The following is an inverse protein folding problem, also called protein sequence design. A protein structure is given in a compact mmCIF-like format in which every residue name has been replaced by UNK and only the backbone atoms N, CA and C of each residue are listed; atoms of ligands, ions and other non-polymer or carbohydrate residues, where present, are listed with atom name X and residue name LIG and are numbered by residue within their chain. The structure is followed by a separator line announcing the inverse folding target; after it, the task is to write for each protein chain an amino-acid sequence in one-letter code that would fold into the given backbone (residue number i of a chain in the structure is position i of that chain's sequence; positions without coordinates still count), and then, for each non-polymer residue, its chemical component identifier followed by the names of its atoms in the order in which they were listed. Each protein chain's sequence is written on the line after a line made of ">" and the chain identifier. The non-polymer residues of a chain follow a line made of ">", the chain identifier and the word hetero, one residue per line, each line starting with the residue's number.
data_IF_656692091228
#
_entry.id   IF_656692091228
#
_cell.length_a   1.000
_cell.length_b   1.000
_cell.length_c   1.000
_cell.angle_alpha   90.00
_cell.angle_beta   90.00
_cell.angle_gamma   90.00
#
_symmetry.space_group_name_H-M   'P 1'
#
loop_
_entity.id
_entity.type
_entity.pdbx_description
1 polymer ?
#
# COMPACT_ATOMS: atom_id res chain seq x y z
N UNK A 1 4.54 -30.84 55.96
CA UNK A 1 4.31 -29.26 56.28
C UNK A 1 5.10 -28.27 55.84
N UNK A 2 6.49 -28.09 55.89
CA UNK A 2 7.76 -27.68 56.13
C UNK A 2 7.95 -27.33 54.49
N UNK A 3 8.32 -28.70 53.48
CA UNK A 3 8.94 -29.19 52.51
C UNK A 3 8.01 -28.65 51.62
N UNK A 4 6.85 -29.03 51.59
CA UNK A 4 5.67 -27.98 50.60
C UNK A 4 5.66 -26.94 50.48
N UNK A 5 5.42 -26.24 51.67
CA UNK A 5 5.46 -24.75 51.65
C UNK A 5 7.20 -24.27 51.06
N UNK A 6 8.09 -25.11 51.27
CA UNK A 6 9.29 -24.60 51.28
C UNK A 6 9.54 -24.94 49.14
N UNK A 7 8.53 -25.65 48.51
CA UNK A 7 8.80 -25.98 47.33
C UNK A 7 8.03 -24.84 46.68
N UNK A 8 6.80 -24.65 47.21
CA UNK A 8 5.53 -23.84 46.53
C UNK A 8 6.24 -22.37 46.40
N UNK A 9 6.94 -22.42 47.64
CA UNK A 9 7.65 -20.81 47.84
C UNK A 9 8.66 -20.35 46.63
N UNK A 10 9.35 -21.64 46.47
CA UNK A 10 10.43 -21.42 45.07
C UNK A 10 9.88 -22.13 43.88
N UNK A 11 9.21 -22.34 43.64
CA UNK A 11 8.35 -22.44 42.55
C UNK A 11 7.98 -21.14 41.83
N UNK A 12 6.88 -20.69 42.99
CA UNK A 12 6.30 -19.68 42.37
C UNK A 12 7.56 -17.90 42.55
N UNK A 13 8.88 -18.08 43.38
CA UNK A 13 9.21 -17.53 42.94
C UNK A 13 9.99 -17.46 41.50
N UNK A 14 10.23 -18.23 41.06
CA UNK A 14 10.61 -19.41 39.70
C UNK A 14 9.79 -18.00 38.96
N UNK A 15 8.01 -18.38 38.95
CA UNK A 15 7.24 -18.04 38.05
C UNK A 15 7.23 -16.37 38.06
N UNK A 16 7.80 -15.49 39.19
CA UNK A 16 8.02 -14.23 39.13
C UNK A 16 9.52 -13.80 38.48
N UNK A 17 10.19 -14.62 38.23
CA UNK A 17 11.72 -14.00 37.92
C UNK A 17 11.47 -14.15 36.42
N UNK A 18 10.49 -15.53 36.13
CA UNK A 18 9.88 -15.49 34.70
C UNK A 18 9.34 -14.11 33.99
N UNK A 19 8.25 -13.64 34.61
CA UNK A 19 7.12 -12.33 34.31
C UNK A 19 8.34 -11.68 34.26
N UNK A 20 9.33 -11.57 34.80
CA UNK A 20 10.38 -10.42 34.64
C UNK A 20 11.45 -10.08 33.90
N UNK A 21 11.99 -11.53 33.46
CA UNK A 21 12.49 -11.89 32.08
C UNK A 21 11.69 -11.56 31.34
N UNK A 22 10.35 -12.05 31.05
CA UNK A 22 9.15 -11.85 29.30
C UNK A 22 9.29 -10.54 29.43
N UNK A 23 8.95 -9.81 30.14
CA UNK A 23 8.61 -8.07 30.51
C UNK A 23 10.37 -7.48 29.37
N UNK A 24 11.24 -7.68 29.89
CA UNK A 24 12.32 -7.25 29.57
C UNK A 24 12.41 -7.89 27.36
N UNK A 25 12.28 -8.87 27.59
CA UNK A 25 12.29 -8.82 25.69
C UNK A 25 11.08 -8.52 25.00
N UNK A 26 11.47 -7.84 24.20
CA UNK A 26 10.54 -7.19 23.12
C UNK A 26 10.73 -7.82 21.68
N UNK A 27 11.60 -9.20 21.53
CA UNK A 27 11.63 -9.62 19.99
C UNK A 27 11.00 -11.02 20.58
N UNK A 28 10.03 -11.69 19.32
CA UNK A 28 9.28 -12.47 19.47
C UNK A 28 9.72 -13.77 19.05
N UNK A 29 10.64 -14.10 18.43
CA UNK A 29 11.42 -15.22 18.87
C UNK A 29 12.11 -15.80 20.09
N UNK A 30 12.95 -14.70 20.60
CA UNK A 30 13.33 -14.92 21.85
C UNK A 30 12.63 -14.96 22.64
N UNK A 31 11.41 -14.14 23.23
CA UNK A 31 10.42 -14.67 23.73
C UNK A 31 9.59 -15.93 24.01
N UNK A 32 9.66 -16.20 22.32
CA UNK A 32 9.34 -17.73 22.17
C UNK A 32 10.22 -18.60 22.85
N UNK A 33 11.59 -18.45 22.54
CA UNK A 33 12.70 -19.25 23.03
C UNK A 33 12.48 -19.51 24.51
N UNK A 34 12.40 -18.09 25.11
CA UNK A 34 12.34 -17.62 26.91
C UNK A 34 11.36 -18.92 27.25
N UNK A 35 9.91 -19.18 26.77
CA UNK A 35 8.99 -19.08 27.54
C UNK A 35 9.12 -20.64 27.29
N UNK A 36 9.74 -21.36 26.06
CA UNK A 36 9.85 -22.76 25.90
C UNK A 36 10.69 -23.62 27.29
N UNK A 37 11.93 -22.64 26.95
CA UNK A 37 12.80 -23.31 28.05
C UNK A 37 12.48 -23.29 29.94
N UNK A 38 11.57 -22.05 30.10
CA UNK A 38 10.63 -22.04 30.98
C UNK A 38 9.90 -23.05 31.46
N UNK A 39 8.58 -23.03 30.39
CA UNK A 39 8.34 -24.73 30.85
C UNK A 39 8.78 -26.10 30.63
N UNK A 40 9.72 -25.84 30.01
CA UNK A 40 10.66 -27.36 30.30
C UNK A 40 11.31 -27.23 31.71
N UNK A 41 12.02 -26.51 32.52
CA UNK A 41 12.49 -26.28 33.85
C UNK A 41 11.56 -26.30 34.72
N UNK A 42 10.38 -25.72 34.60
CA UNK A 42 9.35 -25.08 35.82
C UNK A 42 8.28 -26.66 35.84
N UNK A 43 7.78 -26.88 34.60
CA UNK A 43 7.29 -27.92 34.63
C UNK A 43 7.81 -29.48 34.76
N UNK A 44 9.34 -29.63 34.49
CA UNK A 44 9.83 -31.09 34.55
C UNK A 44 9.85 -31.37 33.22
N UNK A 45 9.41 -31.19 32.48
CA UNK A 45 8.88 -32.02 30.91
C UNK A 45 10.06 -32.34 29.72
N UNK A 46 9.88 -33.25 29.26
CA UNK A 46 10.91 -33.93 28.30
C UNK A 46 11.04 -32.49 27.02
N UNK A 47 9.61 -32.42 26.70
CA UNK A 47 9.80 -31.46 25.16
C UNK A 47 8.38 -30.14 25.65
N UNK A 48 8.38 -29.10 25.02
CA UNK A 48 7.43 -28.14 24.90
C UNK A 48 7.58 -27.25 23.69
N UNK A 49 6.43 -27.26 23.39
CA UNK A 49 6.20 -26.78 21.66
C UNK A 49 5.15 -25.57 21.96
N UNK A 50 5.25 -24.53 21.40
CA UNK A 50 4.62 -23.14 21.05
C UNK A 50 4.06 -22.79 19.83
N UNK A 51 2.74 -23.11 19.99
CA UNK A 51 1.39 -22.69 18.59
C UNK A 51 1.53 -21.20 18.84
N UNK A 52 1.10 -20.18 18.10
CA UNK A 52 0.96 -19.22 17.90
C UNK A 52 -0.71 -19.12 17.03
N UNK A 53 -1.35 -18.82 17.32
CA UNK A 53 -2.58 -18.82 16.85
C UNK A 53 -2.90 -17.62 15.73
N UNK A 54 -3.00 -17.81 14.62
CA UNK A 54 -3.52 -16.98 13.28
C UNK A 54 -4.95 -17.20 12.99
N UNK A 55 -5.53 -15.65 13.46
CA UNK A 55 -7.07 -16.05 13.55
C UNK A 55 -7.07 -15.87 11.74
N UNK A 56 -6.38 -14.82 10.95
CA UNK A 56 -7.11 -14.61 10.03
C UNK A 56 -6.88 -15.83 9.45
N UNK A 57 -6.17 -17.25 8.96
CA UNK A 57 -6.17 -18.49 8.49
C UNK A 57 -6.57 -19.42 9.50
N UNK A 58 -7.31 -19.19 10.50
CA UNK A 58 -7.31 -20.65 11.65
C UNK A 58 -6.91 -21.22 11.62
N UNK A 59 -5.82 -20.79 11.98
CA UNK A 59 -4.41 -22.04 12.43
C UNK A 59 -3.60 -21.91 13.57
N UNK A 60 -2.50 -22.83 13.92
CA UNK A 60 -1.94 -22.86 14.57
C UNK A 60 -0.63 -23.02 14.11
N UNK A 61 0.21 -22.12 14.53
CA UNK A 61 1.70 -21.95 13.80
C UNK A 61 2.64 -22.00 14.85
N UNK A 62 3.51 -23.21 14.33
CA UNK A 62 5.11 -23.07 15.66
C UNK A 62 5.83 -22.96 15.05
N UNK A 63 6.41 -21.70 15.56
CA UNK A 63 8.11 -21.09 15.11
C UNK A 63 8.97 -21.84 15.70
N UNK A 64 10.01 -22.58 15.23
CA UNK A 64 11.02 -23.65 15.54
C UNK A 64 12.19 -22.44 15.77
N UNK A 65 13.33 -21.94 16.65
CA UNK A 65 13.58 -21.21 16.96
C UNK A 65 15.17 -21.99 16.34
N UNK A 66 15.38 -23.26 15.29
CA UNK A 66 16.47 -23.84 14.96
C UNK A 66 16.38 -24.25 13.56
N UNK A 67 16.06 -22.81 12.66
CA UNK A 67 16.01 -23.18 10.90
C UNK A 67 15.33 -24.21 10.15
N UNK A 68 14.10 -24.66 10.93
CA UNK A 68 13.36 -25.77 10.10
C UNK A 68 11.62 -25.21 9.85
N UNK A 69 11.30 -25.83 8.71
CA UNK A 69 10.08 -25.05 8.27
C UNK A 69 9.00 -25.12 9.58
N UNK A 70 8.06 -24.14 9.13
CA UNK A 70 7.14 -23.59 9.62
C UNK A 70 5.97 -24.92 10.04
N UNK A 71 5.18 -25.58 11.24
CA UNK A 71 4.62 -26.34 11.40
C UNK A 71 3.09 -25.58 11.41
N UNK A 72 2.50 -25.67 10.62
CA UNK A 72 1.06 -25.22 10.53
C UNK A 72 0.21 -26.84 10.49
N UNK A 73 -0.69 -26.32 11.42
CA UNK A 73 -2.27 -26.77 12.07
C UNK A 73 -3.30 -26.12 12.06
N UNK A 74 -4.40 -27.13 11.42
CA UNK A 74 -5.50 -26.38 11.72
C UNK A 74 -6.17 -26.20 13.05
N UNK A 75 -6.58 -24.95 13.52
CA UNK A 75 -7.33 -24.56 14.80
C UNK A 75 -8.45 -25.44 15.51
N UNK A 76 -8.83 -26.33 14.71
CA UNK A 76 -10.25 -26.88 15.09
C UNK A 76 -9.52 -28.89 15.46
N UNK A 77 -8.07 -28.96 15.56
CA UNK A 77 -7.83 -30.33 14.90
C UNK A 77 -6.46 -30.28 16.13
N UNK A 78 -7.03 -32.14 16.69
CA UNK A 78 -6.25 -32.46 17.70
C UNK A 78 -6.26 -31.92 19.60
N UNK A 79 -5.28 -32.19 20.27
CA UNK A 79 -5.57 -31.91 21.38
C UNK A 79 -5.48 -30.07 21.66
N UNK A 80 -4.24 -29.20 20.71
CA UNK A 80 -3.86 -28.29 20.52
C UNK A 80 -5.28 -27.41 20.40
N UNK A 81 -6.08 -28.07 19.13
CA UNK A 81 -6.94 -27.39 18.90
C UNK A 81 -8.17 -27.46 19.58
N UNK A 82 -8.37 -28.80 20.22
CA UNK A 82 -9.60 -28.57 21.49
C UNK A 82 -9.21 -27.52 22.62
N UNK A 83 -8.13 -27.35 23.14
CA UNK A 83 -7.45 -26.11 23.73
C UNK A 83 -7.95 -24.98 23.49
N UNK A 84 -7.81 -24.73 21.22
CA UNK A 84 -8.35 -23.09 21.09
C UNK A 84 -9.65 -23.16 21.04
N UNK A 85 -10.36 -24.13 20.95
CA UNK A 85 -12.11 -24.07 21.11
C UNK A 85 -12.73 -23.74 22.44
N UNK A 86 -11.74 -24.52 23.98
CA UNK A 86 -12.61 -24.67 24.82
C UNK A 86 -11.78 -23.88 26.06
N UNK A 87 -10.65 -23.03 24.88
CA UNK A 87 -10.09 -21.91 25.88
C UNK A 87 -9.75 -22.57 27.65
N UNK A 88 -9.73 -23.51 27.75
CA UNK A 88 -9.15 -24.49 29.29
C UNK A 88 -7.72 -25.22 28.89
N UNK A 89 -7.14 -25.08 29.85
CA UNK A 89 -6.31 -26.25 29.71
C UNK A 89 -6.56 -27.85 29.92
N UNK A 90 -5.72 -28.67 29.06
CA UNK A 90 -6.18 -30.09 28.37
C UNK A 90 -5.02 -31.03 29.30
N UNK A 91 -5.35 -31.92 30.24
CA UNK A 91 -4.52 -32.78 30.32
C UNK A 91 -4.66 -34.18 29.79
N UNK A 92 -3.71 -34.91 28.96
CA UNK A 92 -3.56 -36.15 28.54
C UNK A 92 -2.75 -37.40 29.10
N UNK A 93 -3.09 -38.02 30.17
CA UNK A 93 -2.45 -39.34 31.25
C UNK A 93 -1.80 -40.06 29.95
N UNK A 94 -2.71 -40.59 28.88
CA UNK A 94 -1.87 -41.31 27.93
C UNK A 94 -2.67 -40.71 26.47
N UNK A 95 -1.23 -40.66 25.69
CA UNK A 95 -1.27 -40.09 24.78
C UNK A 95 -2.20 -40.94 23.30
N UNK A 96 -1.57 -41.62 23.47
CA UNK A 96 -1.90 -43.07 22.38
C UNK A 96 -3.59 -43.88 22.60
N UNK A 97 -3.83 -43.39 23.64
CA UNK A 97 -5.30 -44.06 24.22
C UNK A 97 -6.15 -42.60 24.03
N UNK A 98 -5.76 -41.30 23.41
CA UNK A 98 -6.24 -40.38 23.36
C UNK A 98 -6.94 -40.55 21.87
N UNK A 99 -7.90 -40.26 21.20
CA UNK A 99 -8.52 -40.76 19.70
C UNK A 99 -8.21 -38.93 19.42
N UNK A 100 -7.70 -37.87 20.06
CA UNK A 100 -7.52 -36.37 19.34
C UNK A 100 -6.15 -36.38 19.20
N UNK A 101 -5.44 -37.44 19.46
CA UNK A 101 -3.79 -37.60 18.98
C UNK A 101 -3.73 -38.14 18.13
N UNK A 102 -2.44 -37.36 17.11
CA UNK A 102 -2.26 -38.26 16.05
C UNK A 102 -0.37 -39.00 16.04
N UNK A 103 -0.59 -39.76 15.85
CA UNK A 103 0.40 -41.28 16.43
C UNK A 103 1.47 -40.78 14.85
N UNK A 104 0.80 -40.29 14.05
CA UNK A 104 1.92 -39.82 13.03
C UNK A 104 2.87 -38.90 13.08
N UNK A 105 2.94 -37.69 13.75
CA UNK A 105 4.05 -36.71 13.98
C UNK A 105 4.65 -37.59 15.07
N UNK A 106 4.59 -38.43 16.27
CA UNK A 106 5.30 -39.00 16.69
C UNK A 106 6.75 -40.15 16.09
N UNK A 107 6.14 -41.12 15.27
CA UNK A 107 6.57 -41.98 14.11
C UNK A 107 7.30 -41.08 13.72
N UNK A 108 7.08 -40.01 12.54
CA UNK A 108 8.18 -39.11 11.77
C UNK A 108 9.41 -38.66 12.66
N UNK A 109 9.00 -38.47 13.87
CA UNK A 109 10.19 -37.26 14.52
C UNK A 109 10.77 -38.69 15.62
N UNK A 110 10.61 -40.00 15.64
CA UNK A 110 10.75 -40.73 15.88
C UNK A 110 11.06 -40.61 17.96
N UNK A 111 9.97 -40.28 18.48
CA UNK A 111 9.85 -39.50 19.32
C UNK A 111 7.97 -40.51 19.84
N UNK A 112 8.41 -40.45 21.13
CA UNK A 112 7.05 -41.19 22.05
C UNK A 112 6.68 -40.16 22.58
N UNK A 113 5.21 -39.93 22.66
CA UNK A 113 4.77 -38.73 23.87
C UNK A 113 3.87 -40.18 24.83
N UNK A 114 4.43 -39.98 26.06
CA UNK A 114 3.62 -41.24 26.77
C UNK A 114 2.37 -39.70 27.71
N UNK A 115 2.54 -38.60 27.96
CA UNK A 115 1.23 -37.80 28.75
C UNK A 115 1.56 -36.62 27.95
N UNK A 116 0.50 -35.71 27.96
CA UNK A 116 1.06 -33.97 27.30
C UNK A 116 -0.38 -33.38 28.49
N UNK A 117 -0.10 -32.23 28.31
CA UNK A 117 -0.72 -31.42 28.63
C UNK A 117 -0.83 -29.88 27.60
N UNK A 118 -1.76 -29.82 27.49
CA UNK A 118 -2.04 -28.29 26.11
C UNK A 118 -2.67 -26.86 27.52
N UNK A 119 -2.04 -25.79 27.29
CA UNK A 119 -2.32 -24.85 28.14
C UNK A 119 -2.58 -23.62 27.34
N UNK A 120 -4.06 -23.16 27.04
CA UNK A 120 -3.85 -22.04 26.56
C UNK A 120 -3.03 -20.52 27.02
N UNK A 121 -2.61 -19.82 25.93
CA UNK A 121 -1.95 -18.58 25.76
C UNK A 121 -3.07 -17.24 25.66
N UNK A 122 -3.27 -16.83 26.88
CA UNK A 122 -4.72 -15.78 26.93
C UNK A 122 -3.90 -14.45 26.94
N UNK A 123 -3.63 -13.34 26.25
CA UNK A 123 -3.19 -12.10 26.37
C UNK A 123 -4.32 -11.46 27.02
N UNK A 124 -4.25 -10.00 26.61
CA UNK A 124 -5.23 -9.30 27.79
C UNK A 124 -6.65 -9.45 26.89
N UNK A 125 -7.77 -8.86 27.96
CA UNK A 125 -9.37 -9.58 27.53
C UNK A 125 -9.47 -10.82 26.98
N UNK A 126 -8.90 -11.98 27.69
CA UNK A 126 -9.47 -12.99 27.38
C UNK A 126 -9.17 -13.79 26.47
N UNK A 127 -7.72 -12.78 24.85
CA UNK A 127 -8.39 -13.15 23.51
C UNK A 127 -6.92 -14.33 23.85
N UNK A 128 -7.32 -15.01 22.58
CA UNK A 128 -5.87 -16.28 22.83
C UNK A 128 -5.05 -16.22 21.87
N UNK A 129 -4.19 -15.93 22.35
CA UNK A 129 -2.65 -15.27 21.38
C UNK A 129 -2.39 -17.23 20.89
N UNK A 130 -2.06 -17.80 21.73
CA UNK A 130 -1.54 -18.99 21.18
C UNK A 130 -2.22 -20.85 21.92
N UNK A 131 -1.06 -21.23 21.82
CA UNK A 131 -1.04 -22.55 22.96
C UNK A 131 0.41 -22.95 22.94
N UNK A 132 0.72 -23.73 24.50
CA UNK A 132 2.17 -24.22 25.04
C UNK A 132 1.44 -25.44 24.74
N UNK A 133 2.20 -26.15 24.57
CA UNK A 133 2.17 -27.77 24.73
C UNK A 133 3.29 -28.37 25.06
N UNK A 134 3.26 -29.34 26.12
CA UNK A 134 4.39 -29.86 27.04
C UNK A 134 4.06 -31.37 27.11
N UNK A 135 5.10 -31.81 26.36
CA UNK A 135 5.44 -33.36 26.56
C UNK A 135 6.24 -34.48 27.50
N UNK A 136 5.43 -35.15 27.94
CA UNK A 136 6.65 -36.19 28.48
C UNK A 136 6.60 -35.66 30.15
N UNK A 137 6.01 -35.75 31.31
CA UNK A 137 6.51 -35.21 32.62
C UNK A 137 7.45 -36.22 32.71
N UNK A 138 8.71 -35.76 33.33
CA UNK A 138 9.84 -36.71 33.66
C UNK A 138 10.00 -37.16 35.00
N UNK A 139 8.18 -36.79 36.14
CA UNK A 139 8.28 -38.07 37.07
C UNK A 139 6.86 -38.04 37.79
N UNK A 140 6.04 -38.68 37.28
CA UNK A 140 4.69 -39.28 37.66
C UNK A 140 3.78 -38.68 37.05
N UNK A 141 2.97 -38.43 36.94
CA UNK A 141 1.98 -37.77 35.93
C UNK A 141 1.78 -36.02 36.28
N UNK A 142 1.02 -35.16 35.63
CA UNK A 142 0.46 -33.75 36.27
C UNK A 142 -0.38 -33.96 37.08
N UNK A 143 -0.02 -33.10 38.14
CA UNK A 143 -0.14 -32.81 39.62
C UNK A 143 -1.22 -31.38 39.47
N UNK A 144 -2.10 -31.57 40.00
CA UNK A 144 -3.42 -30.48 40.12
C UNK A 144 -2.10 -28.66 40.73
N UNK A 145 -1.28 -28.58 41.26
CA UNK A 145 0.26 -28.29 41.07
C UNK A 145 0.36 -27.97 40.13
N UNK A 146 1.20 -29.02 39.04
CA UNK A 146 1.42 -28.78 37.97
C UNK A 146 0.71 -27.98 36.37
N UNK A 147 -0.84 -27.99 36.68
CA UNK A 147 -1.77 -26.97 36.05
C UNK A 147 -2.02 -25.66 36.57
N UNK A 148 -1.83 -25.55 38.19
CA UNK A 148 -1.89 -24.22 38.86
C UNK A 148 -0.87 -22.96 38.07
N UNK A 149 0.79 -23.97 38.29
CA UNK A 149 1.83 -23.43 37.70
C UNK A 149 1.63 -22.89 36.00
N UNK A 150 1.30 -24.23 34.89
CA UNK A 150 1.61 -23.84 33.97
C UNK A 150 0.37 -23.00 33.23
N UNK A 151 -1.05 -22.50 33.79
CA UNK A 151 -2.00 -21.95 33.85
C UNK A 151 -1.34 -20.52 34.34
N UNK A 152 -0.43 -20.28 35.37
CA UNK A 152 -0.03 -18.73 36.09
C UNK A 152 1.28 -18.83 34.75
N UNK A 153 1.70 -19.88 33.92
CA UNK A 153 3.12 -19.56 33.24
C UNK A 153 2.29 -18.95 31.71
N UNK A 154 0.75 -19.56 31.46
CA UNK A 154 0.15 -19.51 30.01
C UNK A 154 -0.20 -17.79 30.23
N UNK A 155 -0.73 -17.73 31.38
CA UNK A 155 -1.04 -16.34 31.33
C UNK A 155 -0.37 -14.83 31.19
N UNK A 156 0.82 -14.95 31.99
CA UNK A 156 2.48 -14.63 31.77
C UNK A 156 2.67 -14.63 30.44
N UNK A 157 2.49 -15.47 30.05
CA UNK A 157 3.59 -15.61 28.24
C UNK A 157 2.65 -14.95 27.23
N UNK A 158 0.97 -15.19 27.43
CA UNK A 158 0.22 -14.95 26.46
C UNK A 158 -0.07 -13.29 26.51
N UNK A 159 0.07 -12.77 27.85
CA UNK A 159 0.39 -11.17 27.36
C UNK A 159 1.43 -10.98 26.75
N UNK A 160 2.76 -10.96 27.00
CA UNK A 160 4.00 -11.25 26.46
C UNK A 160 4.06 -11.03 25.50
N UNK A 161 3.74 -12.03 24.50
CA UNK A 161 3.35 -12.60 23.08
C UNK A 161 2.58 -11.89 22.55
N UNK A 162 1.80 -11.32 22.68
CA UNK A 162 1.04 -10.61 22.61
C UNK A 162 1.15 -9.29 21.94
N UNK A 163 2.05 -8.78 23.40
CA UNK A 163 2.79 -7.62 23.05
C UNK A 163 3.86 -7.79 22.33
N UNK A 164 4.69 -8.72 22.03
CA UNK A 164 5.32 -8.96 21.04
C UNK A 164 5.17 -8.49 19.66
N UNK A 165 4.11 -9.27 19.72
CA UNK A 165 3.70 -9.54 18.20
C UNK A 165 3.10 -7.67 17.41
N UNK A 166 2.26 -7.16 19.10
CA UNK A 166 1.53 -6.07 18.18
C UNK A 166 2.79 -4.88 17.94
N UNK A 167 3.81 -5.27 18.90
CA UNK A 167 5.13 -3.87 18.53
C UNK A 167 5.87 -4.55 17.45
N UNK A 168 5.73 -5.53 16.64
CA UNK A 168 6.80 -6.30 15.51
C UNK A 168 5.52 -5.51 14.42
N UNK A 169 4.28 -6.17 14.36
CA UNK A 169 3.19 -5.16 13.36
C UNK A 169 3.62 -3.77 13.47
N UNK A 170 3.28 -3.25 14.66
CA UNK A 170 3.58 -2.07 14.79
C UNK A 170 4.81 -0.82 13.83
N UNK A 171 5.53 -1.81 13.99
CA UNK A 171 7.40 -1.28 13.78
C UNK A 171 7.57 -1.49 11.98
N UNK A 172 6.96 -2.45 11.73
CA UNK A 172 7.07 -2.60 10.40
C UNK A 172 5.53 -1.94 9.63
N UNK A 173 4.35 -1.52 9.90
CA UNK A 173 3.82 -0.19 9.68
C UNK A 173 4.17 0.74 9.74
N UNK A 174 5.10 1.09 10.99
CA UNK A 174 5.58 2.44 10.73
C UNK A 174 7.23 2.53 9.60
N UNK A 175 7.77 1.54 9.25
CA UNK A 175 8.86 0.89 8.18
C UNK A 175 8.00 1.27 7.05
N UNK A 176 6.77 0.95 6.97
CA UNK A 176 5.91 1.44 5.64
C UNK A 176 5.64 2.56 5.36
N UNK A 177 5.13 2.89 6.72
CA UNK A 177 4.61 4.73 6.06
C UNK A 177 5.46 5.08 6.13
N UNK A 178 7.28 4.92 6.57
CA UNK A 178 8.15 5.94 6.45
C UNK A 178 8.36 5.63 4.83
N UNK A 179 8.46 4.46 4.35
CA UNK A 179 9.04 4.17 3.07
C UNK A 179 8.02 4.85 1.82
N UNK A 180 6.50 5.06 2.24
CA UNK A 180 5.97 5.56 1.37
C UNK A 180 5.72 7.09 1.39
N UNK A 181 6.25 8.21 2.75
CA UNK A 181 6.39 8.71 2.74
C UNK A 181 7.37 9.55 1.69
N UNK A 182 8.91 8.36 1.83
CA UNK A 182 10.12 8.81 1.09
C UNK A 182 9.60 9.39 -0.78
N UNK A 183 8.90 8.40 -0.58
CA UNK A 183 8.20 8.20 -2.12
C UNK A 183 7.41 9.22 -2.58
N UNK A 184 6.32 9.80 -1.75
CA UNK A 184 5.72 10.33 -2.26
C UNK A 184 6.48 11.78 -1.97
N UNK A 185 7.69 12.19 -1.57
CA UNK A 185 8.62 13.13 -1.40
C UNK A 185 9.29 13.12 -2.81
N UNK A 186 10.16 11.89 -3.30
CA UNK A 186 10.72 11.94 -4.38
C UNK A 186 9.75 12.27 -6.00
N UNK A 187 8.58 11.42 -5.69
CA UNK A 187 7.29 11.93 -6.45
C UNK A 187 7.29 13.39 -6.85
N UNK A 188 6.66 14.08 -5.61
CA UNK A 188 6.72 15.56 -5.68
C UNK A 188 7.56 16.40 -6.31
N UNK A 189 8.68 15.97 -6.05
CA UNK A 189 9.87 16.70 -6.21
C UNK A 189 10.37 16.64 -7.34
N UNK A 190 9.89 15.42 -7.96
CA UNK A 190 9.68 15.30 -9.37
C UNK A 190 8.84 16.28 -10.43
N UNK A 191 7.87 16.75 -9.92
CA UNK A 191 6.73 17.54 -10.71
C UNK A 191 7.47 19.20 -10.55
N UNK A 192 7.38 20.31 -11.75
CA UNK A 192 7.42 21.25 -11.64
C UNK A 192 7.24 21.86 -10.70
N UNK A 193 8.11 22.69 -9.60
CA UNK A 193 7.46 23.78 -8.92
C UNK A 193 6.94 24.98 -8.86
N UNK A 194 7.51 25.43 -10.54
CA UNK A 194 7.18 27.00 -10.74
C UNK A 194 6.26 26.75 -12.04
N UNK A 195 6.17 27.47 -12.81
CA UNK A 195 5.06 27.55 -13.94
C UNK A 195 5.97 28.32 -14.98
N UNK A 196 6.53 27.92 -15.89
CA UNK A 196 7.63 28.31 -16.71
C UNK A 196 7.37 30.19 -17.11
N UNK A 197 7.86 30.59 -17.40
CA UNK A 197 7.61 32.16 -18.14
C UNK A 197 7.74 31.73 -19.96
N UNK A 198 6.72 31.86 -20.30
CA UNK A 198 6.61 31.63 -21.39
C UNK A 198 5.77 33.17 -22.44
N UNK A 199 6.19 33.38 -23.39
CA UNK A 199 6.13 34.73 -24.14
C UNK A 199 4.74 35.06 -24.41
N UNK A 200 3.73 35.92 -23.93
CA UNK A 200 2.32 35.93 -24.01
C UNK A 200 1.43 34.78 -24.10
N UNK A 201 1.82 33.94 -22.87
CA UNK A 201 1.20 32.96 -22.30
C UNK A 201 1.52 32.65 -20.74
N UNK A 202 0.04 32.46 -19.76
CA UNK A 202 0.11 31.94 -18.96
C UNK A 202 -0.02 30.68 -18.53
N UNK A 203 0.31 29.84 -17.59
CA UNK A 203 0.19 28.72 -17.70
C UNK A 203 -0.01 28.12 -15.96
N UNK A 204 -0.44 27.38 -15.85
CA UNK A 204 -0.12 26.44 -14.38
C UNK A 204 -0.92 24.98 -14.32
N UNK A 205 -0.12 24.47 -13.54
CA UNK A 205 -0.47 22.46 -12.94
C UNK A 205 -0.44 22.59 -11.66
N UNK A 206 -1.53 21.50 -11.36
CA UNK A 206 -1.40 21.07 -10.49
C UNK A 206 -1.60 19.62 -10.07
N UNK A 207 -1.30 19.03 -8.96
CA UNK A 207 -1.41 17.46 -8.60
C UNK A 207 -1.69 17.29 -7.30
N UNK A 208 -2.53 16.95 -7.27
CA UNK A 208 -3.28 16.65 -5.50
C UNK A 208 -3.43 14.97 -5.86
N UNK A 209 -2.78 13.99 -5.05
CA UNK A 209 -2.97 12.57 -5.09
C UNK A 209 -3.87 12.14 -4.00
N UNK A 210 -4.54 10.70 -4.47
CA UNK A 210 -5.73 10.66 -3.47
C UNK A 210 -5.01 9.70 -2.72
N UNK A 211 -3.98 8.81 -2.96
CA UNK A 211 -3.37 8.10 -2.14
C UNK A 211 -2.03 8.91 -1.42
N UNK A 212 -1.31 7.76 -0.56
CA UNK A 212 -0.01 8.79 -0.20
C UNK A 212 0.73 9.11 -1.66
N UNK A 213 1.01 8.62 -2.66
CA UNK A 213 1.58 8.51 -4.22
C UNK A 213 0.83 8.56 -5.14
N UNK A 214 0.78 9.21 -6.28
CA UNK A 214 -0.14 9.43 -7.34
C UNK A 214 0.09 8.47 -8.46
N UNK A 215 -0.86 8.10 -9.21
CA UNK A 215 -0.31 7.56 -10.51
C UNK A 215 -0.48 8.83 -11.79
N UNK A 216 -0.72 10.24 -11.32
CA UNK A 216 -0.64 11.88 -12.10
C UNK A 216 0.50 11.80 -12.33
N UNK A 217 0.92 12.71 -13.45
CA UNK A 217 2.33 13.14 -13.47
C UNK A 217 1.59 14.84 -14.67
N UNK A 218 2.14 16.17 -14.45
CA UNK A 218 2.34 16.88 -15.58
C UNK A 218 3.54 17.41 -15.30
N UNK A 219 3.87 17.81 -16.31
CA UNK A 219 5.26 18.50 -17.21
C UNK A 219 5.40 19.95 -18.03
N UNK A 220 6.28 20.54 -17.87
CA UNK A 220 6.60 21.90 -18.54
C UNK A 220 8.19 21.86 -19.14
N UNK A 221 8.38 21.24 -20.19
CA UNK A 221 9.84 20.86 -21.03
C UNK A 221 10.00 21.56 -21.70
N UNK A 222 11.53 22.74 -21.69
CA UNK A 222 11.40 23.60 -22.62
C UNK A 222 12.30 22.94 -24.25
N UNK A 223 11.65 22.99 -25.16
CA UNK A 223 12.75 22.61 -26.35
C UNK A 223 13.94 23.16 -26.93
N UNK A 224 14.97 22.59 -27.59
CA UNK A 224 15.79 23.46 -28.05
C UNK A 224 15.39 24.85 -29.06
N UNK A 225 14.38 24.27 -29.79
CA UNK A 225 13.81 25.28 -30.64
C UNK A 225 12.76 26.45 -29.99
N UNK A 226 13.11 26.37 -28.41
CA UNK A 226 12.23 27.80 -27.62
C UNK A 226 11.01 27.33 -27.93
N UNK A 227 10.23 26.18 -28.09
CA UNK A 227 9.11 25.67 -27.93
C UNK A 227 8.96 24.90 -26.82
N UNK A 228 7.66 24.82 -25.82
CA UNK A 228 7.51 24.37 -25.05
C UNK A 228 6.98 23.18 -24.94
N UNK A 229 6.99 21.87 -24.22
CA UNK A 229 6.23 20.86 -24.34
C UNK A 229 5.33 20.56 -22.84
N UNK A 230 4.12 20.67 -23.19
CA UNK A 230 3.33 20.31 -21.80
C UNK A 230 2.67 18.82 -22.33
N UNK A 231 2.81 18.22 -20.55
CA UNK A 231 2.66 16.88 -20.40
C UNK A 231 1.02 16.44 -19.50
N UNK A 232 0.29 16.13 -19.37
CA UNK A 232 -0.47 15.24 -18.34
C UNK A 232 -0.38 14.19 -19.02
N UNK A 233 0.01 12.87 -18.01
CA UNK A 233 -0.09 11.51 -18.05
C UNK A 233 -0.55 10.82 -16.76
N UNK A 234 -0.70 9.77 -16.56
CA UNK A 234 -1.70 9.05 -15.96
C UNK A 234 -1.80 7.81 -16.10
N UNK A 235 -1.36 6.87 -14.87
CA UNK A 235 -0.81 5.43 -14.64
C UNK A 235 -2.12 4.52 -14.32
N UNK A 236 -2.44 3.75 -15.09
CA UNK A 236 -3.94 2.72 -14.39
C UNK A 236 -3.15 2.70 -13.00
N UNK A 237 -4.37 1.96 -12.41
CA UNK A 237 -4.10 1.64 -10.90
C UNK A 237 -4.43 2.76 -9.92
N UNK A 238 -3.90 2.14 -8.29
CA UNK A 238 -3.37 3.40 -7.46
C UNK A 238 -2.54 2.76 -6.55
N UNK A 239 -1.69 3.79 -5.50
CA UNK A 239 -0.68 2.76 -5.15
C UNK A 239 0.76 3.26 -5.68
N UNK A 240 1.46 2.97 -5.13
CA UNK A 240 3.37 2.87 -5.37
C UNK A 240 3.39 2.01 -6.88
N UNK A 241 2.77 1.66 -7.44
CA UNK A 241 2.86 0.52 -8.78
C UNK A 241 2.81 1.95 -9.75
N UNK A 242 1.41 2.50 -9.90
CA UNK A 242 1.30 3.18 -11.05
C UNK A 242 2.20 4.94 -10.63
N UNK A 243 2.85 5.00 -9.29
CA UNK A 243 3.31 6.47 -8.92
C UNK A 243 5.16 6.04 -9.49
N UNK A 244 5.53 4.53 -9.79
CA UNK A 244 6.60 4.10 -10.27
C UNK A 244 6.44 4.13 -11.89
N UNK A 245 5.78 3.37 -12.31
CA UNK A 245 5.30 3.68 -13.60
C UNK A 245 5.61 5.57 -14.16
N UNK A 246 4.67 6.29 -13.62
CA UNK A 246 4.76 7.31 -14.17
C UNK A 246 5.54 8.28 -14.25
N UNK A 247 7.10 7.90 -13.42
CA UNK A 247 8.07 8.43 -12.97
C UNK A 247 9.12 8.46 -13.47
N UNK A 248 8.84 7.18 -14.33
CA UNK A 248 9.30 6.03 -15.99
C UNK A 248 9.15 7.39 -17.38
N UNK A 249 7.40 6.91 -17.18
CA UNK A 249 6.83 7.68 -18.22
C UNK A 249 7.55 8.79 -18.26
N UNK A 250 7.43 9.88 -17.30
CA UNK A 250 7.84 11.19 -17.25
C UNK A 250 9.43 11.26 -17.57
N UNK A 251 9.99 10.35 -17.40
CA UNK A 251 11.48 10.51 -17.53
C UNK A 251 11.57 10.09 -19.50
N UNK A 252 11.25 9.03 -19.32
CA UNK A 252 11.09 8.97 -21.10
C UNK A 252 10.58 9.87 -21.87
N UNK A 253 9.51 10.48 -21.84
CA UNK A 253 8.97 11.67 -22.45
C UNK A 253 10.17 13.00 -22.15
N UNK A 254 10.63 13.05 -21.71
CA UNK A 254 11.45 14.18 -20.94
C UNK A 254 13.18 14.02 -21.76
N UNK A 255 13.38 12.78 -21.75
CA UNK A 255 14.39 12.35 -22.67
C UNK A 255 14.26 11.91 -24.51
N UNK A 256 12.92 11.79 -24.76
CA UNK A 256 12.83 11.61 -26.21
C UNK A 256 12.27 13.16 -26.58
N UNK A 257 11.59 14.32 -25.51
CA UNK A 257 11.72 15.77 -25.96
C UNK A 257 12.63 16.54 -25.92
N UNK A 258 14.13 15.81 -25.41
CA UNK A 258 15.13 16.66 -25.47
C UNK A 258 16.37 16.07 -26.48
N UNK A 259 15.96 14.71 -26.87
CA UNK A 259 17.08 14.52 -28.28
C UNK A 259 16.02 14.59 -29.70
N UNK A 260 14.54 15.15 -29.85
CA UNK A 260 13.94 15.28 -30.76
C UNK A 260 15.18 16.28 -31.77
N UNK A 261 15.20 15.67 -32.65
CA UNK A 261 16.38 16.33 -34.37
C UNK A 261 15.58 17.12 -34.73
N UNK A 262 14.51 18.04 -34.85
CA UNK A 262 13.82 18.72 -35.74
C UNK A 262 13.55 20.19 -34.69
N UNK A 263 13.77 21.46 -35.57
CA UNK A 263 13.60 22.52 -34.50
C UNK A 263 12.08 22.81 -34.49
N UNK A 264 11.05 21.88 -34.81
CA UNK A 264 9.90 21.86 -34.75
C UNK A 264 9.86 20.39 -33.34
N UNK A 265 9.66 20.18 -32.06
CA UNK A 265 8.88 19.31 -31.83
C UNK A 265 7.91 18.33 -32.27
N UNK A 266 8.88 17.01 -32.54
CA UNK A 266 7.68 16.25 -33.39
C UNK A 266 6.85 15.14 -32.19
N UNK A 267 5.93 15.68 -32.06
CA UNK A 267 4.49 15.32 -31.10
C UNK A 267 4.66 13.46 -31.62
N UNK A 268 4.62 12.85 -33.05
CA UNK A 268 4.66 11.32 -32.92
C UNK A 268 5.62 11.03 -32.65
N UNK A 269 6.77 11.61 -32.91
CA UNK A 269 8.22 10.70 -32.85
C UNK A 269 8.28 10.75 -31.41
N UNK A 270 7.90 11.44 -29.88
CA UNK A 270 8.01 11.40 -28.41
C UNK A 270 7.59 10.40 -28.30
N UNK A 271 5.87 10.32 -28.83
CA UNK A 271 4.99 9.81 -27.99
C UNK A 271 5.32 7.96 -28.95
N UNK A 272 5.98 7.84 -30.13
CA UNK A 272 5.77 6.83 -30.80
C UNK A 272 7.36 5.84 -29.88
N UNK A 273 7.94 6.78 -29.83
CA UNK A 273 9.51 5.78 -28.55
C UNK A 273 9.37 6.13 -27.42
N UNK A 274 8.28 6.85 -26.83
CA UNK A 274 7.72 6.72 -25.41
C UNK A 274 7.43 5.04 -25.15
N UNK A 275 5.70 5.30 -26.49
CA UNK A 275 5.63 4.12 -25.97
C UNK A 275 6.01 2.86 -26.48
N UNK A 276 7.34 2.57 -27.65
CA UNK A 276 8.44 1.51 -27.64
C UNK A 276 8.46 1.27 -26.37
N UNK A 277 9.58 2.13 -25.94
CA UNK A 277 10.10 1.88 -24.45
C UNK A 277 9.09 1.22 -23.22
N UNK A 278 8.30 1.79 -23.15
CA UNK A 278 7.08 1.40 -22.16
C UNK A 278 7.03 0.26 -22.70
N UNK A 279 6.22 -0.31 -23.45
CA UNK A 279 5.72 -1.44 -24.06
C UNK A 279 6.96 -2.47 -23.43
N UNK A 280 8.31 -2.45 -23.70
CA UNK A 280 9.05 -3.21 -22.94
C UNK A 280 9.43 -3.82 -21.77
N UNK A 281 9.08 -2.36 -20.82
CA UNK A 281 9.25 -1.80 -19.44
C UNK A 281 7.73 -2.93 -18.71
N UNK A 282 6.48 -2.66 -19.23
CA UNK A 282 5.32 -2.70 -18.99
C UNK A 282 4.94 -3.82 -18.82
N UNK A 283 4.42 -4.96 -18.19
CA UNK A 283 4.23 -6.29 -18.25
C UNK A 283 2.78 -6.16 -18.84
N UNK A 284 2.22 -7.38 -19.35
CA UNK A 284 0.84 -7.00 -19.82
C UNK A 284 -0.25 -6.77 -18.87
N UNK A 285 -0.80 -5.89 -18.51
CA UNK A 285 -2.04 -5.16 -17.67
C UNK A 285 -1.75 -3.62 -16.95
N UNK A 286 -0.51 -3.27 -17.17
CA UNK A 286 -0.46 -1.46 -16.84
C UNK A 286 -0.58 -1.02 -17.71
N UNK A 287 -0.72 0.27 -18.53
CA UNK A 287 -1.17 1.78 -19.23
C UNK A 287 -0.83 2.98 -19.24
N UNK A 288 -0.23 4.08 -19.69
CA UNK A 288 -0.73 5.15 -19.21
C UNK A 288 -0.96 5.74 -20.18
N UNK A 289 -2.54 6.71 -19.63
CA UNK A 289 -2.93 7.64 -20.85
C UNK A 289 -2.15 8.86 -20.83
N UNK A 290 -1.61 9.33 -21.66
CA UNK A 290 -0.80 10.46 -21.62
C UNK A 290 -1.33 11.25 -23.25
N UNK A 291 -1.37 12.97 -22.29
CA UNK A 291 -1.24 14.44 -23.80
C UNK A 291 -0.02 14.95 -23.76
N UNK A 292 0.07 15.07 -25.01
CA UNK A 292 1.45 15.71 -25.35
C UNK A 292 1.02 16.77 -26.23
N UNK A 293 1.61 18.15 -25.99
CA UNK A 293 0.85 19.40 -26.62
C UNK A 293 2.45 20.14 -26.95
N UNK A 294 2.96 20.76 -27.79
CA UNK A 294 4.12 21.52 -28.32
C UNK A 294 3.60 23.06 -28.22
N UNK A 295 3.92 24.01 -27.91
CA UNK A 295 2.98 25.23 -27.58
C UNK A 295 4.46 26.13 -28.59
N UNK A 296 4.28 26.64 -30.47
CA UNK A 296 5.40 27.91 -29.88
C UNK A 296 4.66 28.87 -30.34
N UNK A 297 5.58 29.60 -29.14
CA UNK A 297 5.15 31.25 -28.68
C UNK A 297 5.12 32.40 -29.76
N UNK A 298 6.19 31.58 -30.32
CA UNK A 298 5.92 32.96 -31.91
C UNK A 298 4.83 33.24 -32.87
N UNK A 299 4.21 31.45 -33.25
CA UNK A 299 3.58 31.03 -33.78
C UNK A 299 1.85 31.43 -33.18
N UNK A 300 1.79 31.46 -31.62
CA UNK A 300 0.99 30.78 -30.80
C UNK A 300 0.02 29.47 -30.92
N UNK A 301 0.50 28.56 -31.89
CA UNK A 301 0.19 27.51 -32.52
C UNK A 301 0.66 26.10 -31.39
N UNK A 302 -0.26 25.42 -31.04
CA UNK A 302 0.00 24.23 -29.90
C UNK A 302 -0.37 22.69 -31.42
N UNK A 303 0.80 22.14 -31.44
CA UNK A 303 0.51 20.81 -32.19
C UNK A 303 0.38 19.78 -30.77
N UNK A 304 -0.49 19.00 -30.83
CA UNK A 304 -0.86 18.19 -29.95
C UNK A 304 -1.50 16.34 -30.14
N UNK A 305 -1.33 15.71 -29.32
CA UNK A 305 -1.53 13.98 -29.77
C UNK A 305 -1.80 13.52 -28.08
N UNK A 306 -2.76 12.84 -28.00
CA UNK A 306 -3.84 11.85 -26.62
C UNK A 306 -3.30 10.81 -27.09
N UNK A 307 -2.50 9.46 -26.26
CA UNK A 307 -2.44 8.52 -25.95
C UNK A 307 -3.53 7.87 -25.22
N UNK A 308 -4.50 8.16 -25.26
CA UNK A 308 -6.10 7.47 -24.47
C UNK A 308 -6.06 8.52 -23.62
N UNK A 309 -5.53 9.70 -23.45
CA UNK A 309 -6.26 10.61 -22.02
C UNK A 309 -7.20 11.82 -22.72
N UNK A 310 -8.43 12.05 -22.04
CA UNK A 310 -8.77 13.34 -22.50
C UNK A 310 -10.43 12.85 -21.22
N UNK A 311 -11.52 14.03 -21.69
CA UNK A 311 -11.51 14.92 -23.05
C UNK A 311 -10.36 16.34 -22.65
N UNK A 312 -9.70 16.61 -23.80
CA UNK A 312 -9.08 17.98 -23.53
C UNK A 312 -9.67 19.10 -24.29
N UNK A 313 -9.93 20.21 -23.15
CA UNK A 313 -11.11 20.89 -22.84
C UNK A 313 -10.24 22.55 -23.69
N UNK A 314 -10.88 23.09 -25.09
CA UNK A 314 -10.45 24.59 -25.43
C UNK A 314 -11.69 25.18 -25.58
N UNK A 315 -11.54 26.35 -25.06
CA UNK A 315 -12.26 27.51 -24.26
C UNK A 315 -11.46 28.55 -25.62
N UNK A 316 -12.78 28.97 -26.63
CA UNK A 316 -12.71 30.29 -27.73
C UNK A 316 -13.11 31.16 -26.51
N UNK A 317 -12.29 32.13 -26.75
CA UNK A 317 -13.23 33.70 -26.23
C UNK A 317 -13.76 34.71 -27.27
N UNK A 318 -13.64 34.25 -28.29
CA UNK A 318 -14.76 34.89 -29.50
C UNK A 318 -16.03 34.82 -29.80
N UNK A 319 -16.20 33.20 -29.20
CA UNK A 319 -17.42 32.73 -29.29
C UNK A 319 -17.93 32.17 -27.84
N UNK A 320 -17.14 32.18 -26.92
CA UNK A 320 -17.90 31.90 -25.11
C UNK A 320 -17.75 30.13 -25.73
N UNK A 321 -16.95 29.64 -26.38
CA UNK A 321 -17.73 28.16 -26.44
C UNK A 321 -16.37 27.59 -26.05
N UNK A 322 -16.99 26.14 -25.78
CA UNK A 322 -15.65 24.89 -25.37
C UNK A 322 -15.84 24.12 -26.52
N UNK A 323 -14.77 23.48 -26.89
CA UNK A 323 -14.25 22.36 -27.72
C UNK A 323 -13.98 21.43 -26.80
N UNK A 324 -14.65 20.08 -26.72
CA UNK A 324 -14.22 18.57 -26.07
C UNK A 324 -13.76 17.81 -26.88
N UNK A 325 -12.27 17.89 -26.80
CA UNK A 325 -11.53 16.85 -27.85
C UNK A 325 -11.47 15.97 -27.25
N UNK A 326 -11.60 14.18 -27.88
CA UNK A 326 -11.48 13.34 -27.63
C UNK A 326 -10.28 13.04 -27.66
N UNK A 327 -9.46 11.90 -27.00
CA UNK A 327 -8.04 11.17 -26.98
C UNK A 327 -8.07 10.65 -28.53
N UNK A 328 -6.15 11.05 -29.53
CA UNK A 328 -6.83 10.97 -30.96
C UNK A 328 -5.99 9.44 -30.90
N UNK A 329 -5.54 8.71 -29.75
CA UNK A 329 -5.35 6.86 -30.44
C UNK A 329 -5.32 6.22 -28.72
N UNK A 330 -4.64 5.32 -29.01
CA UNK A 330 -5.33 4.18 -27.48
C UNK A 330 -3.78 4.90 -26.41
N UNK A 331 -3.87 4.59 -25.17
CA UNK A 331 -3.00 4.86 -23.95
C UNK A 331 -1.60 4.21 -24.46
N UNK A 332 -0.26 4.49 -24.21
CA UNK A 332 0.88 4.17 -24.39
C UNK A 332 0.64 2.91 -22.98
N UNK A 333 1.75 1.91 -24.08
CA UNK A 333 2.31 0.62 -23.16
C UNK A 333 1.33 -0.35 -23.82
N UNK A 334 0.58 -0.26 -24.24
CA UNK A 334 -0.74 -1.42 -24.49
C UNK A 334 -0.33 -2.14 -26.10
N UNK A 335 0.51 -1.41 -27.16
CA UNK A 335 0.64 -2.00 -28.87
C UNK A 335 1.66 -1.84 -28.97
N UNK A 336 2.60 -1.96 -28.44
CA UNK A 336 3.80 -2.01 -29.06
C UNK A 336 4.24 -1.46 -30.44
N UNK A 337 3.91 -1.89 -31.67
CA UNK A 337 3.27 -1.38 -33.04
C UNK A 337 2.58 -0.19 -32.85
N UNK A 338 2.45 0.56 -32.14
CA UNK A 338 0.91 1.55 -32.10
C UNK A 338 1.82 2.98 -32.35
N UNK A 339 1.26 3.87 -33.59
CA UNK A 339 1.78 4.73 -34.05
C UNK A 339 0.51 6.29 -34.02
N UNK A 340 1.46 7.30 -33.34
CA UNK A 340 0.80 8.55 -32.77
C UNK A 340 0.81 9.31 -34.16
N UNK A 341 0.44 9.05 -35.33
CA UNK A 341 0.88 9.84 -36.65
C UNK A 341 -0.18 11.39 -36.71
N UNK A 342 -1.64 10.87 -36.18
CA UNK A 342 -2.92 11.67 -36.12
C UNK A 342 -2.76 12.79 -35.04
N UNK A 343 -1.68 13.71 -35.47
CA UNK A 343 -1.35 15.24 -34.37
C UNK A 343 -2.27 15.94 -34.86
N UNK A 344 -3.36 16.85 -34.48
CA UNK A 344 -4.00 17.92 -33.83
C UNK A 344 -3.25 19.46 -33.62
N UNK A 345 -4.13 20.47 -34.66
CA UNK A 345 -3.64 21.67 -34.04
C UNK A 345 -4.38 23.02 -33.65
N UNK A 346 -4.23 23.57 -32.62
CA UNK A 346 -4.81 24.83 -31.97
C UNK A 346 -4.01 25.91 -32.32
N UNK A 347 -5.06 26.60 -32.75
CA UNK A 347 -3.78 28.24 -32.13
C UNK A 347 -4.92 29.30 -31.07
N UNK A 348 -4.28 29.59 -30.56
CA UNK A 348 -4.50 30.67 -29.43
C UNK A 348 -4.55 32.14 -30.46
N UNK A 349 -6.14 32.24 -30.03
CA UNK A 349 -6.25 33.91 -29.95
C UNK A 349 -6.49 34.47 -28.46
N UNK A 350 -6.03 36.20 -28.51
CA UNK A 350 -5.88 36.32 -27.16
C UNK A 350 -7.04 35.98 -26.00
N UNK A 351 -6.83 35.48 -25.06
CA UNK A 351 -7.92 34.83 -23.98
C UNK A 351 -8.37 33.60 -24.45
N UNK A 352 -7.66 32.90 -25.14
CA UNK A 352 -8.07 31.75 -25.79
C UNK A 352 -7.53 30.84 -24.13
N UNK A 353 -8.25 29.49 -24.16
CA UNK A 353 -7.53 28.61 -23.12
C UNK A 353 -7.77 27.45 -23.25
N UNK A 354 -6.58 26.24 -22.92
CA UNK A 354 -6.65 24.96 -23.06
C UNK A 354 -6.55 24.69 -21.47
N UNK A 355 -7.88 23.45 -21.21
CA UNK A 355 -6.92 22.97 -20.11
C UNK A 355 -7.22 21.53 -20.08
N UNK A 356 -6.41 20.46 -19.94
CA UNK A 356 -6.24 19.37 -19.63
C UNK A 356 -6.27 18.70 -17.87
N UNK A 357 -7.13 17.70 -17.98
CA UNK A 357 -7.12 17.32 -16.57
C UNK A 357 -6.95 15.80 -16.46
N UNK A 358 -6.62 15.28 -15.27
CA UNK A 358 -7.16 13.41 -15.30
C UNK A 358 -8.77 13.80 -15.13
N UNK A 359 -8.84 12.75 -14.76
CA UNK A 359 -10.57 12.14 -14.68
C UNK A 359 -10.93 12.28 -13.12
N UNK A 360 -10.04 12.08 -12.16
CA UNK A 360 -10.83 12.39 -11.10
C UNK A 360 -11.39 14.09 -11.05
N UNK A 361 -10.69 14.81 -11.64
CA UNK A 361 -11.85 16.21 -11.79
C UNK A 361 -13.32 16.10 -12.17
N UNK A 362 -13.55 15.38 -12.58
CA UNK A 362 -14.87 14.98 -13.58
C UNK A 362 -15.45 13.98 -12.79
N UNK A 363 -15.16 12.84 -12.50
CA UNK A 363 -15.14 11.77 -11.94
C UNK A 363 -15.02 11.64 -10.70
N UNK A 364 -15.01 13.07 -9.91
CA UNK A 364 -15.37 12.89 -8.31
C UNK A 364 -17.01 13.16 -8.22
N UNK A 365 -17.41 12.49 -6.58
CA UNK A 365 -18.92 11.71 -6.38
C UNK A 365 -19.39 12.80 -5.16
N UNK A 366 -20.37 12.94 -4.79
CA UNK A 366 -21.03 13.38 -4.02
C UNK A 366 -21.96 12.33 -3.22
N UNK A 367 -22.22 12.45 -1.70
CA UNK A 367 -22.75 11.78 -1.06
C UNK A 367 -23.76 10.87 -1.72
N UNK A 368 -24.29 11.55 -2.42
CA UNK A 368 -26.08 10.85 -3.54
C UNK A 368 -25.07 10.37 -4.45
N UNK A 369 -23.90 9.77 -4.59
CA UNK A 369 -23.12 9.33 -5.89
C UNK A 369 -23.45 9.54 -7.54
N UNK A 370 -23.72 11.49 -7.13
CA UNK A 370 -23.95 12.24 -8.54
C UNK A 370 -22.21 12.33 -8.79
N UNK A 371 -22.03 12.67 -9.87
CA UNK A 371 -20.93 12.60 -10.23
C UNK A 371 -20.85 14.32 -10.49
N UNK A 372 -19.61 14.99 -10.38
CA UNK A 372 -19.38 15.84 -10.71
C UNK A 372 -19.77 16.80 -12.29
N UNK A 373 -18.76 16.04 -13.03
CA UNK A 373 -19.28 16.23 -14.61
C UNK A 373 -18.55 17.14 -15.08
N UNK A 374 -18.22 17.10 -16.46
CA UNK A 374 -17.98 17.88 -17.30
C UNK A 374 -18.38 19.11 -17.75
N UNK A 375 -19.83 19.41 -17.30
CA UNK A 375 -20.72 20.39 -17.47
C UNK A 375 -20.54 21.08 -16.95
N UNK A 376 -20.26 20.89 -14.98
CA UNK A 376 -20.05 21.80 -13.87
C UNK A 376 -18.69 22.10 -14.06
N UNK A 377 -17.28 21.06 -14.60
CA UNK A 377 -16.01 22.05 -14.39
C UNK A 377 -15.80 22.91 -15.88
N UNK A 378 -16.85 23.06 -16.87
CA UNK A 378 -16.78 24.13 -18.19
C UNK A 378 -17.60 25.22 -17.55
N UNK A 379 -18.33 25.22 -16.26
CA UNK A 379 -19.23 26.15 -16.22
C UNK A 379 -18.46 26.87 -14.82
N UNK A 380 -17.33 26.02 -14.04
CA UNK A 380 -16.06 27.07 -13.29
C UNK A 380 -15.28 27.12 -14.42
N UNK A 381 -14.85 26.85 -15.36
CA UNK A 381 -13.95 27.40 -15.84
C UNK A 381 -14.09 28.77 -16.74
N UNK A 382 -15.30 29.02 -17.08
CA UNK A 382 -15.87 29.92 -18.25
C UNK A 382 -16.24 30.94 -16.91
N UNK A 383 -16.62 30.78 -15.65
CA UNK A 383 -17.20 31.87 -14.41
C UNK A 383 -15.57 32.46 -14.40
N UNK A 384 -14.28 31.80 -14.26
CA UNK A 384 -13.08 32.25 -13.79
C UNK A 384 -12.26 32.21 -14.80
N UNK A 385 -12.59 32.31 -15.96
CA UNK A 385 -11.68 32.41 -17.23
C UNK A 385 -10.74 33.88 -17.26
N UNK A 386 -11.13 35.08 -16.86
CA UNK A 386 -10.72 36.14 -16.48
C UNK A 386 -9.46 36.10 -15.31
N UNK A 387 -9.45 34.92 -14.42
CA UNK A 387 -8.54 35.40 -13.32
C UNK A 387 -6.87 34.37 -13.92
N UNK A 388 -6.25 34.59 -13.12
CA UNK A 388 -4.86 33.40 -13.15
C UNK A 388 -4.94 32.53 -13.20
N UNK A 389 -3.97 31.29 -14.27
CA UNK A 389 -4.53 29.97 -14.48
C UNK A 389 -3.98 29.55 -13.08
N UNK A 390 -3.31 29.63 -12.41
CA UNK A 390 -3.52 29.05 -11.09
C UNK A 390 -4.33 29.17 -10.50
N UNK A 391 -5.15 30.78 -10.18
CA UNK A 391 -6.26 30.83 -9.42
C UNK A 391 -7.74 30.13 -10.28
N UNK A 392 -7.53 29.72 -11.83
CA UNK A 392 -8.57 29.31 -12.71
C UNK A 392 -8.42 27.18 -11.62
N UNK A 393 -6.97 27.06 -11.26
CA UNK A 393 -7.23 25.61 -11.04
C UNK A 393 -7.56 25.69 -9.50
N UNK A 394 -7.23 26.55 -9.23
CA UNK A 394 -7.33 26.99 -7.45
C UNK A 394 -8.97 26.65 -6.91
N UNK A 395 -9.86 27.06 -7.82
CA UNK A 395 -10.78 27.19 -7.96
C UNK A 395 -11.68 26.25 -8.16
N UNK A 396 -11.31 25.57 -8.99
CA UNK A 396 -11.66 24.32 -9.53
C UNK A 396 -11.58 23.39 -8.82
N UNK A 397 -9.98 23.15 -7.95
CA UNK A 397 -10.15 22.30 -7.35
C UNK A 397 -10.73 21.99 -5.81
N UNK A 398 -11.37 23.07 -5.32
CA UNK A 398 -12.00 24.30 -3.81
C UNK A 398 -13.46 23.46 -4.64
N UNK A 399 -13.91 23.39 -5.84
CA UNK A 399 -14.89 22.89 -6.05
C UNK A 399 -15.52 21.73 -6.15
N UNK A 400 -14.61 20.43 -6.71
CA UNK A 400 -14.49 19.44 -6.77
C UNK A 400 -14.56 18.82 -5.29
N UNK A 401 -13.68 19.49 -4.26
CA UNK A 401 -13.57 19.11 -2.86
C UNK A 401 -15.03 19.54 -2.36
N UNK A 402 -15.27 20.37 -2.39
CA UNK A 402 -16.74 21.41 -1.75
C UNK A 402 -17.78 19.91 -2.17
N UNK A 403 -17.92 19.62 -3.64
CA UNK A 403 -18.82 18.92 -4.03
C UNK A 403 -18.99 17.55 -3.59
N UNK A 404 -17.50 17.31 -3.10
CA UNK A 404 -17.52 15.81 -2.52
C UNK A 404 -17.90 15.46 -0.88
N UNK A 405 -18.13 16.54 -0.25
CA UNK A 405 -18.67 17.20 0.97
C UNK A 405 -17.94 16.20 2.07
N UNK A 406 -16.44 15.82 2.04
CA UNK A 406 -15.56 15.29 3.31
C UNK A 406 -15.36 13.94 2.72
N UNK A 407 -15.69 13.46 1.30
CA UNK A 407 -15.50 11.99 0.98
C UNK A 407 -14.30 11.98 0.66
N UNK A 408 -13.52 10.98 0.50
CA UNK A 408 -12.31 10.49 0.55
C UNK A 408 -12.20 10.71 -1.01
N UNK A 409 -11.23 11.42 -1.48
CA UNK A 409 -10.22 11.68 -3.06
C UNK A 409 -10.44 10.10 -3.64
N UNK A 410 -11.27 10.11 -4.58
CA UNK A 410 -11.72 8.55 -5.11
C UNK A 410 -10.07 8.67 -5.75
N UNK A 411 -9.57 9.34 -6.76
CA UNK A 411 -8.60 9.44 -7.78
C UNK A 411 -7.92 10.99 -7.68
N UNK A 412 -6.59 10.53 -8.43
CA UNK A 412 -5.71 12.08 -8.37
C UNK A 412 -6.12 12.84 -9.20
N UNK A 413 -6.14 14.33 -8.59
CA UNK A 413 -6.47 15.43 -9.07
C UNK A 413 -5.58 16.02 -9.66
N UNK A 414 -4.99 15.99 -11.15
CA UNK A 414 -4.25 16.82 -11.98
C UNK A 414 -4.29 17.31 -13.31
N UNK A 415 -4.01 18.67 -13.34
CA UNK A 415 -4.42 20.05 -13.90
C UNK A 415 -3.55 20.53 -14.90
N UNK A 416 -3.63 20.91 -16.08
CA UNK A 416 -2.77 22.04 -16.33
C UNK A 416 -3.95 22.54 -17.52
N UNK A 417 -3.46 24.40 -17.34
CA UNK A 417 -4.18 25.27 -17.89
C UNK A 417 -3.20 26.34 -18.63
N UNK A 418 -3.36 26.53 -20.02
CA UNK A 418 -2.58 26.97 -21.10
C UNK A 418 -3.48 27.83 -21.47
N UNK A 419 -3.47 29.68 -20.98
CA UNK A 419 -3.76 30.63 -21.62
C UNK A 419 -3.57 31.48 -21.97
N UNK A 420 -3.51 32.01 -23.35
CA UNK A 420 -2.74 33.47 -24.10
C UNK A 420 -3.61 34.27 -23.54
N UNK A 421 -2.46 35.47 -22.82
CA UNK A 421 -2.67 36.71 -22.63
C UNK A 421 -3.21 37.83 -23.66
N UNK A 422 -3.98 38.88 -23.45
CA UNK A 422 -4.51 39.45 -23.57
C UNK A 422 -3.73 40.79 -24.49
#
# INVERSE_FOLDING_TARGET
>A
MTSENDKAVRDLKQVLEISRAMVATNELGDLLTLIINHALTLLGVERATLFLYDEATDELVARIATGVDELRVPADKGICGQTVQTGKTIVVPDAYADERFNPQVDKDLGFRTRNLMTIPLKGCQDNLVGVLQVLNKRSGDFSDWDIDLAEALGAQAGVALQRARLLEHFLEKQKMERAMQIARDIQRGLLPDKPPSIAGFEVAGLSDPADETGGDTFDFIPLASGQWAFVIADATGHGIGPALVIAETRAMLRACAHFSKAGAGDVTHILDTANYLLSQDLGGGSFVTCFLGILDPETHEMTYASAGHGPMIFYRRSEDKFFEVPATFVPLGILEDASYEETKTFHFAPGDIAVVTTDGFFEAFDPASEMFGVPRMLDHIRSDRDLPCQEIIDKLHRAVNAFSAGLEQADDLTAVVIKRQA
#
